data_IF_337047197683
#
_entry.id   IF_337047197683
#
_cell.length_a   1.000
_cell.length_b   1.000
_cell.length_c   1.000
_cell.angle_alpha   90.00
_cell.angle_beta   90.00
_cell.angle_gamma   90.00
#
_symmetry.space_group_name_H-M   'P 1'
#
loop_
_entity.id
_entity.type
_entity.pdbx_description
1 polymer ?
#
# COMPACT_ATOMS: atom_id res chain seq x y z
N UNK A 1 -23.24 41.61 -10.44
CA UNK A 1 -23.38 39.96 -10.71
C UNK A 1 -23.00 39.21 -9.45
N UNK A 2 -24.49 39.09 -8.33
CA UNK A 2 -24.19 38.88 -7.38
C UNK A 2 -23.66 37.08 -6.60
N UNK A 3 -22.94 37.69 -5.53
CA UNK A 3 -23.36 36.60 -4.43
C UNK A 3 -23.84 35.13 -4.33
N UNK A 4 -24.78 35.46 -4.64
CA UNK A 4 -26.20 34.28 -4.78
C UNK A 4 -25.84 33.47 -5.84
N UNK A 5 -25.79 34.12 -6.68
CA UNK A 5 -25.20 32.95 -8.38
C UNK A 5 -24.10 32.08 -8.04
N UNK A 6 -23.10 32.75 -7.68
CA UNK A 6 -21.44 31.85 -6.85
C UNK A 6 -22.31 29.98 -6.33
N UNK A 7 -22.82 30.87 -4.82
CA UNK A 7 -23.32 29.95 -3.83
C UNK A 7 -24.08 28.89 -4.71
N UNK A 8 -25.02 28.88 -5.54
CA UNK A 8 -25.96 28.47 -6.07
C UNK A 8 -25.06 26.84 -7.38
N UNK A 9 -24.16 27.81 -7.83
CA UNK A 9 -23.23 27.19 -8.88
C UNK A 9 -22.65 26.01 -7.97
N UNK A 10 -22.18 26.18 -6.66
CA UNK A 10 -21.25 25.49 -5.95
C UNK A 10 -21.91 24.26 -5.42
N UNK A 11 -23.16 24.85 -5.02
CA UNK A 11 -24.24 23.74 -4.02
C UNK A 11 -24.83 22.67 -5.67
N UNK A 12 -24.42 22.79 -6.67
CA UNK A 12 -25.22 22.57 -7.75
C UNK A 12 -23.81 21.85 -7.39
N UNK A 13 -22.49 22.25 -8.38
CA UNK A 13 -20.93 21.22 -8.60
C UNK A 13 -21.22 20.29 -7.52
N UNK A 14 -21.42 20.74 -6.17
CA UNK A 14 -21.34 19.42 -4.87
C UNK A 14 -22.23 18.64 -4.49
N UNK A 15 -23.91 19.02 -4.98
CA UNK A 15 -24.65 17.84 -5.48
C UNK A 15 -24.34 16.98 -6.83
N UNK A 16 -23.80 17.62 -7.67
CA UNK A 16 -23.41 16.28 -8.64
C UNK A 16 -22.50 15.46 -8.67
N UNK A 17 -21.62 15.69 -7.50
CA UNK A 17 -20.40 15.41 -7.03
C UNK A 17 -20.89 14.28 -6.13
N UNK A 18 -21.65 14.63 -5.06
CA UNK A 18 -22.08 13.39 -3.93
C UNK A 18 -23.13 12.85 -5.05
N UNK A 19 -23.80 13.01 -5.81
CA UNK A 19 -24.50 12.00 -6.23
C UNK A 19 -23.93 11.12 -7.33
N UNK A 20 -22.76 11.55 -7.69
CA UNK A 20 -21.95 10.86 -8.76
C UNK A 20 -20.89 9.96 -7.83
N UNK A 21 -20.44 10.14 -6.53
CA UNK A 21 -19.84 9.01 -5.51
C UNK A 21 -21.05 8.10 -5.20
N UNK A 22 -21.77 8.51 -4.82
CA UNK A 22 -23.00 7.44 -4.55
C UNK A 22 -23.50 6.49 -5.48
N UNK A 23 -23.29 7.39 -6.66
CA UNK A 23 -23.27 6.04 -7.98
C UNK A 23 -22.16 5.04 -7.96
N UNK A 24 -20.90 5.79 -7.92
CA UNK A 24 -20.18 4.99 -7.88
C UNK A 24 -20.17 3.43 -6.72
N UNK A 25 -20.43 4.12 -5.26
CA UNK A 25 -20.68 3.38 -4.24
C UNK A 25 -21.25 2.25 -4.75
N UNK A 26 -22.62 2.62 -5.26
CA UNK A 26 -23.60 1.59 -5.68
C UNK A 26 -23.08 0.54 -6.13
N UNK A 27 -22.66 1.13 -7.65
CA UNK A 27 -22.06 -0.20 -8.37
C UNK A 27 -20.66 -1.41 -7.85
N UNK A 28 -19.86 -0.38 -6.54
CA UNK A 28 -18.94 -0.96 -6.21
C UNK A 28 -19.94 -2.08 -5.21
N UNK A 29 -20.84 -2.20 -4.59
CA UNK A 29 -21.81 -2.70 -3.60
C UNK A 29 -22.59 -3.79 -4.76
N UNK A 30 -22.27 -3.82 -5.70
CA UNK A 30 -22.86 -4.87 -6.87
C UNK A 30 -22.29 -6.00 -6.52
N UNK A 31 -20.70 -5.92 -6.59
CA UNK A 31 -19.97 -7.04 -7.05
C UNK A 31 -19.66 -7.16 -5.62
N UNK A 32 -19.69 -8.89 -5.58
CA UNK A 32 -19.83 -9.21 -3.69
C UNK A 32 -17.92 -9.40 -3.62
N UNK A 33 -17.50 -9.86 -4.80
CA UNK A 33 -15.65 -10.00 -4.22
C UNK A 33 -15.35 -8.39 -4.17
N UNK A 34 -15.74 -7.23 -4.39
CA UNK A 34 -15.43 -5.79 -4.28
C UNK A 34 -16.04 -5.42 -2.72
N UNK A 35 -17.56 -5.94 -2.57
CA UNK A 35 -17.81 -5.27 -1.16
C UNK A 35 -16.98 -6.39 -0.23
N UNK A 36 -16.86 -7.30 -0.47
CA UNK A 36 -16.09 -7.99 0.26
C UNK A 36 -14.51 -7.80 0.86
N UNK A 37 -13.72 -6.94 0.00
CA UNK A 37 -12.68 -6.93 -0.28
C UNK A 37 -12.42 -5.69 0.48
N UNK A 38 -13.39 -4.91 0.13
CA UNK A 38 -13.68 -3.34 1.37
C UNK A 38 -14.27 -3.76 2.67
N UNK A 39 -14.79 -4.88 3.10
CA UNK A 39 -15.18 -4.70 4.35
C UNK A 39 -13.51 -5.39 4.94
N UNK A 40 -13.16 -5.97 4.14
CA UNK A 40 -11.47 -6.72 4.79
C UNK A 40 -10.67 -5.47 4.83
N UNK A 41 -10.53 -4.73 4.18
CA UNK A 41 -9.75 -3.69 4.11
C UNK A 41 -10.24 -2.46 4.91
N UNK A 42 -11.48 -2.65 5.17
CA UNK A 42 -11.79 -1.28 6.59
C UNK A 42 -11.21 -1.65 7.81
N UNK A 43 -11.51 -3.63 8.12
CA UNK A 43 -11.26 -4.23 9.38
C UNK A 43 -10.08 -3.78 9.77
N UNK A 44 -8.87 -4.44 8.47
CA UNK A 44 -7.40 -3.96 9.10
C UNK A 44 -7.46 -2.60 9.46
N UNK A 45 -7.88 -1.30 8.68
CA UNK A 45 -8.04 -0.08 9.20
C UNK A 45 -8.10 0.29 10.00
N UNK A 46 -9.51 -0.27 10.83
CA UNK A 46 -9.98 -0.25 12.32
C UNK A 46 -8.57 -0.81 12.90
N UNK A 47 -8.37 -2.44 12.37
CA UNK A 47 -7.14 -2.87 13.27
C UNK A 47 -5.93 -2.05 13.46
N UNK A 48 -5.40 -1.76 12.52
CA UNK A 48 -4.32 -0.40 12.54
C UNK A 48 -4.19 0.33 13.69
N UNK A 49 -5.81 1.24 13.63
CA UNK A 49 -5.80 2.53 15.01
C UNK A 49 -6.25 1.66 16.08
N UNK A 50 -7.11 0.85 16.06
CA UNK A 50 -7.71 0.36 17.55
C UNK A 50 -6.43 -1.08 18.38
N UNK A 51 -5.88 -1.70 17.59
CA UNK A 51 -5.10 -3.09 17.40
C UNK A 51 -3.88 -2.47 18.70
N UNK A 52 -2.99 -1.52 18.59
CA UNK A 52 -2.18 -1.10 19.29
C UNK A 52 -3.05 -0.61 20.83
N UNK A 53 -3.69 -0.28 20.81
CA UNK A 53 -4.65 0.60 22.06
C UNK A 53 -4.74 -1.01 23.15
N UNK A 54 -5.49 -1.74 22.42
CA UNK A 54 -6.12 -3.19 23.22
C UNK A 54 -4.94 -3.81 23.80
N UNK A 55 -3.42 -3.97 23.12
CA UNK A 55 -2.85 -4.61 23.91
C UNK A 55 -1.65 -3.65 24.18
N UNK A 56 -1.66 -2.41 24.75
CA UNK A 56 -0.78 -1.62 25.31
C UNK A 56 0.73 -1.62 24.77
N UNK A 57 1.27 -0.48 25.78
CA UNK A 57 2.60 -0.54 25.47
C UNK A 57 3.25 0.20 24.52
N UNK A 58 4.24 0.33 23.55
CA UNK A 58 5.03 0.44 22.80
C UNK A 58 3.96 0.19 21.38
N UNK A 59 3.02 1.12 20.40
CA UNK A 59 2.75 0.62 19.46
C UNK A 59 3.35 -0.10 18.54
N UNK A 60 4.41 0.21 18.34
CA UNK A 60 5.28 -0.58 16.93
C UNK A 60 6.30 -1.99 17.85
N UNK A 61 6.57 -1.99 18.83
CA UNK A 61 7.40 -3.02 19.58
C UNK A 61 6.28 -4.32 20.17
N UNK A 62 7.10 -5.21 19.80
CA UNK A 62 6.16 -6.28 20.92
C UNK A 62 6.94 -6.67 21.89
N UNK A 63 6.41 -7.33 22.80
CA UNK A 63 6.82 -7.34 24.02
C UNK A 63 7.30 -8.75 24.08
N UNK A 64 8.54 -9.46 24.43
CA UNK A 64 9.03 -10.67 24.78
C UNK A 64 8.84 -11.15 25.72
N UNK A 65 7.99 -12.73 25.82
CA UNK A 65 8.14 -13.40 27.31
C UNK A 65 8.80 -14.17 27.20
N UNK A 66 10.23 -14.37 27.82
CA UNK A 66 11.30 -15.38 27.83
C UNK A 66 11.02 -16.37 28.62
N UNK A 67 9.74 -16.61 29.18
CA UNK A 67 9.43 -17.18 30.59
C UNK A 67 8.41 -17.42 31.05
N UNK A 68 7.72 -18.29 30.83
CA UNK A 68 5.88 -18.17 31.10
C UNK A 68 5.78 -19.29 32.08
N UNK A 69 5.50 -19.32 33.38
CA UNK A 69 4.59 -20.33 34.29
C UNK A 69 6.13 -21.19 34.55
N UNK A 70 6.84 -20.47 35.04
CA UNK A 70 8.61 -21.40 35.14
C UNK A 70 8.88 -21.93 33.79
N UNK A 71 8.18 -21.91 32.50
CA UNK A 71 8.95 -22.44 31.34
C UNK A 71 9.45 -21.73 30.63
N UNK A 72 10.62 -22.04 29.97
CA UNK A 72 11.18 -20.90 29.00
C UNK A 72 10.37 -20.87 27.37
N UNK A 73 9.93 -20.30 27.26
CA UNK A 73 9.04 -19.62 25.52
C UNK A 73 9.55 -19.52 24.76
N UNK A 74 10.63 -19.18 25.38
CA UNK A 74 12.00 -18.14 23.88
C UNK A 74 12.85 -19.42 22.57
N UNK A 75 12.37 -20.72 23.25
CA UNK A 75 13.02 -22.13 22.29
C UNK A 75 11.53 -22.82 21.92
N UNK A 76 10.66 -22.68 22.78
CA UNK A 76 9.43 -23.82 22.81
C UNK A 76 8.46 -23.13 23.20
N UNK A 77 7.90 -22.52 21.88
CA UNK A 77 6.18 -21.38 21.89
C UNK A 77 5.34 -22.29 22.48
N UNK A 78 4.37 -21.14 22.61
CA UNK A 78 3.31 -21.64 23.21
C UNK A 78 2.06 -22.08 22.11
N UNK A 79 1.32 -22.97 21.61
CA UNK A 79 0.20 -23.45 21.24
C UNK A 79 -0.90 -22.33 21.09
N UNK A 80 -1.50 -21.79 19.69
CA UNK A 80 -2.96 -20.84 19.84
C UNK A 80 -3.70 -21.62 20.87
N UNK A 81 -4.97 -20.89 21.78
CA UNK A 81 -5.33 -21.37 22.76
C UNK A 81 -6.01 -22.03 23.93
N UNK A 82 -4.42 -22.40 24.37
CA UNK A 82 -3.59 -23.11 25.20
C UNK A 82 -3.93 -21.69 26.72
N UNK A 83 -3.38 -20.89 26.13
CA UNK A 83 -3.54 -19.49 27.67
C UNK A 83 -4.26 -18.23 26.62
N UNK A 84 -5.10 -17.98 27.97
CA UNK A 84 -5.82 -16.38 27.23
C UNK A 84 -5.35 -15.38 27.19
N UNK A 85 -3.70 -15.01 27.45
CA UNK A 85 -2.68 -14.10 27.17
C UNK A 85 -2.11 -14.36 25.68
N UNK A 86 -1.59 -15.21 25.31
CA UNK A 86 -1.49 -15.82 24.03
C UNK A 86 -2.08 -16.64 23.09
N UNK A 87 -3.71 -15.85 22.57
CA UNK A 87 -4.57 -16.69 21.88
C UNK A 87 -4.16 -17.05 21.20
N UNK A 88 -3.25 -16.41 20.30
CA UNK A 88 -3.01 -17.28 19.01
C UNK A 88 -1.13 -17.60 19.21
N UNK A 89 -0.86 -17.84 20.32
CA UNK A 89 0.26 -18.97 20.68
C UNK A 89 1.24 -17.65 20.68
N UNK A 90 2.41 -18.39 20.78
CA UNK A 90 4.19 -17.49 20.50
C UNK A 90 4.68 -17.81 19.18
N UNK A 91 5.98 -16.98 18.96
CA UNK A 91 6.62 -17.27 18.16
C UNK A 91 8.26 -18.21 18.99
N UNK A 92 9.32 -18.72 18.64
CA UNK A 92 10.75 -18.68 19.04
C UNK A 92 11.24 -17.03 19.14
N UNK A 93 11.20 -16.65 20.11
CA UNK A 93 11.64 -15.89 21.18
C UNK A 93 10.87 -15.11 21.95
N UNK A 94 9.62 -15.73 22.57
CA UNK A 94 8.44 -15.48 23.26
C UNK A 94 7.80 -14.49 23.05
N UNK A 95 7.48 -14.08 21.78
CA UNK A 95 6.61 -12.97 21.19
C UNK A 95 5.37 -13.44 21.24
N UNK A 96 4.83 -12.40 21.36
CA UNK A 96 2.86 -13.01 20.77
C UNK A 96 2.61 -12.76 19.51
N UNK A 97 2.39 -13.70 19.10
CA UNK A 97 1.19 -13.10 17.85
C UNK A 97 0.55 -12.34 17.25
N UNK A 98 -0.32 -12.71 18.86
CA UNK A 98 -1.46 -11.55 18.74
C UNK A 98 -1.30 -10.33 18.56
N UNK A 99 -0.30 -9.78 19.54
CA UNK A 99 0.24 -8.49 19.98
C UNK A 99 0.95 -8.08 18.54
N UNK A 100 1.95 -9.36 17.86
CA UNK A 100 2.42 -8.82 16.44
C UNK A 100 1.36 -8.29 15.30
N UNK A 101 0.28 -9.02 15.21
CA UNK A 101 -1.11 -8.88 14.38
C UNK A 101 -1.73 -7.79 14.59
N UNK A 102 -1.53 -7.41 15.66
CA UNK A 102 -2.64 -5.90 15.89
C UNK A 102 -1.83 -4.83 15.70
N UNK A 103 -0.48 -4.88 16.56
CA UNK A 103 0.76 -3.77 15.80
C UNK A 103 1.04 -3.61 14.60
N UNK A 104 1.76 -5.11 14.60
CA UNK A 104 2.10 -4.81 12.92
C UNK A 104 1.13 -4.35 11.77
N UNK A 105 -0.29 -4.50 12.05
CA UNK A 105 -1.05 -3.88 11.14
C UNK A 105 -0.96 -2.29 11.28
N UNK A 106 -0.71 -1.33 12.11
CA UNK A 106 -0.45 -0.08 11.98
C UNK A 106 0.76 0.04 10.86
N UNK A 107 2.14 -0.75 11.72
CA UNK A 107 2.95 -0.41 11.37
C UNK A 107 3.58 -0.70 9.90
N UNK A 108 2.96 -1.95 9.34
CA UNK A 108 2.62 -2.32 7.30
C UNK A 108 1.70 -1.09 7.18
N UNK A 109 0.67 -0.53 7.55
CA UNK A 109 -0.23 0.18 6.35
C UNK A 109 0.47 1.73 7.12
N UNK A 110 1.07 2.41 7.73
CA UNK A 110 1.73 3.43 7.90
C UNK A 110 2.54 3.21 7.05
N UNK A 111 3.84 2.02 7.19
CA UNK A 111 5.12 2.38 6.03
C UNK A 111 4.12 1.96 4.42
N UNK A 112 3.43 1.74 3.96
CA UNK A 112 3.04 1.10 3.19
C UNK A 112 2.34 2.57 2.14
N UNK A 113 1.42 2.84 3.39
CA UNK A 113 1.12 4.77 2.95
C UNK A 113 1.72 5.68 2.61
N UNK A 114 3.06 5.66 3.12
CA UNK A 114 3.98 6.54 2.87
C UNK A 114 4.65 6.52 1.70
N UNK A 115 5.20 5.10 1.41
CA UNK A 115 5.75 4.40 -0.14
C UNK A 115 4.97 4.72 -0.90
N UNK A 116 3.76 4.16 -0.68
CA UNK A 116 2.78 4.33 -1.77
C UNK A 116 1.73 5.51 -2.41
N UNK A 117 1.96 6.71 -1.48
CA UNK A 117 1.36 8.09 -1.56
C UNK A 117 2.76 8.63 -2.13
N UNK A 118 3.50 8.71 -1.83
CA UNK A 118 4.96 9.75 -2.41
C UNK A 118 5.11 9.25 -3.88
N UNK A 119 5.77 7.36 -3.97
CA UNK A 119 5.89 7.19 -5.51
C UNK A 119 4.18 7.44 -6.43
N UNK A 120 3.42 7.59 -6.04
CA UNK A 120 2.03 7.76 -6.79
C UNK A 120 2.62 9.52 -7.16
N UNK A 121 2.60 9.95 -5.94
CA UNK A 121 2.66 11.96 -6.31
C UNK A 121 3.94 11.72 -6.88
N UNK A 122 5.16 11.37 -7.00
CA UNK A 122 6.33 11.41 -8.07
C UNK A 122 6.36 11.25 -9.60
N UNK A 123 5.32 9.83 -9.40
CA UNK A 123 5.28 9.11 -10.67
C UNK A 123 3.73 10.22 -11.91
N UNK A 124 3.24 10.35 -10.75
CA UNK A 124 1.99 11.57 -11.27
C UNK A 124 2.79 12.68 -11.91
N UNK A 125 3.21 13.59 -11.42
CA UNK A 125 4.37 14.53 -11.62
C UNK A 125 4.95 14.51 -12.96
N UNK A 126 6.01 13.33 -12.72
CA UNK A 126 6.92 13.27 -13.91
C UNK A 126 6.22 12.51 -15.04
N UNK A 127 4.66 11.75 -14.69
CA UNK A 127 3.96 11.13 -15.88
C UNK A 127 3.44 12.51 -16.48
N UNK A 128 3.34 13.33 -15.76
CA UNK A 128 2.10 14.53 -16.90
C UNK A 128 3.26 15.10 -17.41
N UNK A 129 4.66 15.40 -16.64
CA UNK A 129 5.17 16.45 -17.47
C UNK A 129 5.89 15.43 -18.78
N UNK A 130 6.01 13.97 -18.48
CA UNK A 130 6.59 13.35 -19.80
C UNK A 130 5.37 13.14 -21.14
N UNK A 131 4.42 13.56 -20.49
CA UNK A 131 3.18 13.10 -21.29
C UNK A 131 2.99 14.50 -22.22
N UNK A 132 2.57 15.67 -21.46
CA UNK A 132 2.46 16.92 -21.97
C UNK A 132 2.92 17.46 -22.72
N UNK A 133 4.67 17.60 -22.25
CA UNK A 133 5.46 18.37 -23.05
C UNK A 133 6.09 17.19 -24.18
N UNK A 134 6.24 16.33 -24.15
CA UNK A 134 6.98 15.33 -24.94
C UNK A 134 8.43 15.94 -25.06
N UNK A 135 8.79 15.27 -26.67
CA UNK A 135 10.31 15.96 -26.71
C UNK A 135 10.98 14.99 -26.34
N UNK A 136 12.04 15.22 -26.51
CA UNK A 136 13.66 14.98 -25.40
C UNK A 136 13.05 14.96 -23.87
N UNK A 137 12.30 15.86 -23.57
CA UNK A 137 12.06 15.96 -21.98
C UNK A 137 11.21 14.64 -21.92
N UNK A 138 10.38 14.64 -22.38
CA UNK A 138 9.62 13.19 -22.10
C UNK A 138 10.27 11.84 -22.38
N UNK A 139 11.45 12.11 -23.66
CA UNK A 139 11.85 10.66 -23.51
C UNK A 139 12.80 10.50 -22.47
N UNK A 140 13.48 11.33 -22.28
CA UNK A 140 14.67 10.97 -20.84
C UNK A 140 14.07 10.97 -19.73
N UNK A 141 12.52 11.34 -19.47
CA UNK A 141 11.95 10.99 -18.33
C UNK A 141 11.28 9.24 -18.43
N UNK A 142 11.08 8.84 -19.46
CA UNK A 142 11.02 7.66 -19.39
C UNK A 142 12.10 6.41 -19.94
N UNK A 143 13.32 7.02 -20.52
CA UNK A 143 13.77 6.21 -20.19
C UNK A 143 14.64 6.06 -19.15
N UNK A 144 15.09 7.01 -18.18
CA UNK A 144 15.01 6.81 -16.20
C UNK A 144 13.92 5.61 -15.98
N UNK A 145 12.41 5.69 -16.07
CA UNK A 145 11.76 5.11 -16.27
C UNK A 145 11.98 3.34 -16.32
N UNK A 146 12.15 3.40 -17.70
CA UNK A 146 13.05 1.84 -18.25
C UNK A 146 13.70 1.59 -17.74
N UNK A 147 14.66 2.30 -17.15
CA UNK A 147 16.16 1.71 -16.26
C UNK A 147 15.31 0.97 -15.12
N UNK A 148 14.93 1.92 -14.24
CA UNK A 148 14.04 1.29 -13.13
C UNK A 148 13.59 0.31 -13.37
N UNK A 149 12.35 -0.06 -13.96
CA UNK A 149 11.57 -1.03 -14.65
C UNK A 149 12.30 -2.36 -15.28
N UNK A 150 13.45 -2.35 -15.59
CA UNK A 150 14.43 -3.34 -16.30
C UNK A 150 14.94 -3.80 -15.06
N UNK A 151 14.76 -3.56 -13.59
CA UNK A 151 15.87 -4.38 -12.98
C UNK A 151 14.60 -5.10 -11.73
N UNK A 152 14.83 -6.30 -11.18
CA UNK A 152 14.08 -6.55 -9.99
C UNK A 152 14.01 -6.05 -9.06
N UNK A 153 12.72 -5.56 -8.84
CA UNK A 153 12.67 -4.64 -7.94
C UNK A 153 13.01 -5.11 -6.41
N UNK A 154 12.88 -6.39 -5.95
CA UNK A 154 13.89 -7.07 -4.85
C UNK A 154 15.07 -6.66 -4.72
N UNK A 155 15.59 -6.86 -5.68
CA UNK A 155 16.92 -6.84 -5.82
C UNK A 155 17.55 -5.72 -6.16
N UNK A 156 16.74 -4.34 -6.55
CA UNK A 156 17.14 -3.01 -6.22
C UNK A 156 17.07 -3.06 -4.71
N UNK A 157 15.86 -3.52 -4.00
CA UNK A 157 16.24 -2.68 -2.46
C UNK A 157 17.70 -3.82 -1.76
N UNK A 158 17.39 -4.53 -2.27
CA UNK A 158 18.13 -5.33 -1.31
C UNK A 158 20.01 -4.63 -1.46
N UNK A 159 20.13 -4.19 -2.88
CA UNK A 159 21.17 -3.54 -3.23
C UNK A 159 21.77 -2.03 -2.23
N UNK A 160 20.10 -0.87 -2.31
CA UNK A 160 20.34 -0.29 -1.61
C UNK A 160 20.36 -0.34 -0.02
N UNK A 161 19.68 -1.31 0.50
CA UNK A 161 19.97 -1.28 1.97
C UNK A 161 20.87 -1.91 2.70
N UNK A 162 21.75 -2.32 1.29
CA UNK A 162 22.98 -2.90 1.52
C UNK A 162 24.33 -1.70 1.41
N UNK A 163 24.02 -1.21 0.42
CA UNK A 163 25.09 0.10 0.32
C UNK A 163 24.96 1.08 1.36
N UNK A 164 23.29 1.93 1.66
CA UNK A 164 23.00 2.82 2.26
C UNK A 164 23.06 2.58 3.97
N UNK A 165 22.89 1.29 4.11
CA UNK A 165 22.60 0.23 5.28
C UNK A 165 20.81 0.54 5.67
N UNK A 166 20.83 0.12 6.63
CA UNK A 166 19.68 -0.65 6.94
C UNK A 166 18.44 0.22 7.92
N UNK A 167 18.25 1.46 7.77
CA UNK A 167 17.58 2.04 8.17
C UNK A 167 16.55 2.39 8.02
N UNK A 168 15.58 2.87 8.37
CA UNK A 168 13.87 3.11 8.09
C UNK A 168 13.98 3.63 7.03
N UNK A 169 14.53 5.60 7.02
CA UNK A 169 14.36 5.94 6.04
C UNK A 169 15.38 5.29 4.59
N UNK A 170 15.99 4.86 4.80
CA UNK A 170 16.47 4.39 3.45
C UNK A 170 15.97 2.98 3.06
N UNK A 171 14.81 2.27 3.96
CA UNK A 171 14.37 1.32 3.05
C UNK A 171 13.10 1.86 2.28
N UNK A 172 12.43 3.49 3.42
CA UNK A 172 11.57 3.63 2.58
C UNK A 172 11.75 4.39 1.35
N UNK A 173 13.01 5.21 1.25
CA UNK A 173 13.74 5.51 -0.01
C UNK A 173 13.41 4.75 -1.00
N UNK A 174 14.28 3.35 -1.34
CA UNK A 174 14.41 2.93 -1.63
C UNK A 174 13.32 1.73 -1.88
N UNK A 175 12.26 2.14 -1.27
CA UNK A 175 11.19 1.29 -2.27
C UNK A 175 9.74 2.68 -2.52
N UNK A 176 10.28 3.86 -2.32
CA UNK A 176 9.46 5.31 -2.90
C UNK A 176 10.98 5.36 -4.75
N UNK A 177 11.71 4.93 -4.21
CA UNK A 177 12.22 5.14 -6.04
C UNK A 177 12.00 3.63 -6.77
N UNK A 178 11.45 2.72 -6.41
CA UNK A 178 11.08 1.63 -7.25
C UNK A 178 10.20 1.80 -7.79
N UNK A 179 8.86 2.55 -6.89
CA UNK A 179 7.70 2.35 -7.38
C UNK A 179 7.18 3.87 -8.05
N UNK A 180 7.83 4.80 -8.26
CA UNK A 180 7.30 5.95 -9.00
C UNK A 180 7.24 5.83 -10.22
N UNK A 181 8.44 4.40 -10.91
CA UNK A 181 8.10 4.48 -12.42
C UNK A 181 7.08 3.68 -13.40
N UNK A 182 5.98 2.89 -12.51
CA UNK A 182 4.99 2.28 -12.80
C UNK A 182 3.66 3.16 -12.81
N UNK A 183 4.12 4.39 -11.64
CA UNK A 183 3.18 5.64 -12.14
C UNK A 183 3.34 6.35 -13.33
N UNK A 184 4.48 6.62 -13.07
CA UNK A 184 4.79 7.45 -14.28
C UNK A 184 4.81 6.94 -15.50
N UNK A 185 4.92 5.51 -15.69
CA UNK A 185 4.34 5.10 -17.13
C UNK A 185 2.97 5.24 -17.42
N UNK A 186 2.13 4.80 -16.72
CA UNK A 186 0.26 4.71 -16.20
C UNK A 186 0.24 6.41 -16.59
N UNK A 187 0.15 7.26 -15.89
CA UNK A 187 0.05 8.47 -16.23
C UNK A 187 0.54 8.96 -17.42
N UNK A 188 1.70 9.03 -18.03
CA UNK A 188 2.03 9.00 -19.37
C UNK A 188 1.01 8.92 -19.88
N UNK A 189 0.77 7.94 -20.20
CA UNK A 189 -0.24 6.97 -21.46
C UNK A 189 -1.43 7.73 -21.35
N UNK A 190 -2.08 7.92 -19.88
CA UNK A 190 -3.23 8.71 -19.88
C UNK A 190 -3.38 10.03 -20.19
N UNK A 191 -2.39 10.87 -19.80
CA UNK A 191 -2.05 12.24 -20.23
C UNK A 191 -2.04 12.26 -21.55
N UNK A 192 -1.37 11.81 -22.45
CA UNK A 192 -1.01 11.22 -23.91
C UNK A 192 -2.96 11.35 -24.44
N UNK A 193 -3.36 10.42 -24.07
CA UNK A 193 -4.87 10.10 -24.31
C UNK A 193 -5.70 11.95 -24.34
N UNK A 194 -5.36 11.98 -23.08
CA UNK A 194 -6.85 13.14 -22.49
C UNK A 194 -6.27 14.54 -23.42
N UNK A 195 -5.03 14.52 -23.67
CA UNK A 195 -4.35 15.81 -23.99
C UNK A 195 -4.85 16.02 -25.66
N UNK A 196 -5.17 14.86 -26.41
CA UNK A 196 -6.00 15.00 -27.50
C UNK A 196 -7.26 15.31 -28.09
N UNK A 197 -7.70 15.60 -26.58
CA UNK A 197 -9.05 15.85 -26.79
C UNK A 197 -9.50 16.60 -26.74
N UNK A 198 -11.12 17.21 -27.41
CA UNK A 198 -11.42 18.65 -28.48
C UNK A 198 -11.49 19.59 -27.02
N UNK A 199 -11.78 19.26 -26.19
CA UNK A 199 -11.89 20.24 -24.59
C UNK A 199 -10.46 20.50 -24.29
N UNK A 200 -9.84 19.97 -24.28
CA UNK A 200 -8.06 20.14 -24.06
C UNK A 200 -7.65 21.60 -24.52
N UNK A 201 -7.51 20.81 -26.28
CA UNK A 201 -7.11 22.29 -27.78
C UNK A 201 -8.31 23.13 -27.24
N UNK A 202 -9.20 23.00 -26.99
CA UNK A 202 -10.20 24.17 -26.62
C UNK A 202 -9.67 25.48 -25.89
N UNK A 203 -9.48 24.49 -24.80
CA UNK A 203 -8.83 25.21 -23.84
C UNK A 203 -7.64 25.90 -23.85
N UNK A 204 -6.50 25.19 -24.43
CA UNK A 204 -5.24 26.00 -25.49
C UNK A 204 -5.79 27.03 -26.34
N UNK A 205 -6.14 27.01 -26.95
CA UNK A 205 -6.69 27.73 -28.35
C UNK A 205 -7.56 29.23 -27.19
N UNK A 206 -7.99 28.82 -26.25
CA UNK A 206 -8.52 30.16 -25.48
C UNK A 206 -7.31 30.75 -24.45
N UNK A 207 -6.27 30.33 -25.16
CA UNK A 207 -4.78 30.73 -24.17
C UNK A 207 -4.77 30.45 -22.84
N UNK A 208 -5.42 29.35 -22.76
CA UNK A 208 -4.63 28.76 -21.45
C UNK A 208 -3.38 28.55 -21.43
N UNK A 209 -2.41 28.95 -20.19
CA UNK A 209 -0.89 28.52 -19.97
C UNK A 209 -0.92 26.71 -19.70
N UNK A 210 0.24 26.20 -19.87
CA UNK A 210 0.46 24.97 -19.98
C UNK A 210 -0.04 24.50 -18.57
N UNK A 211 0.59 24.98 -17.70
CA UNK A 211 0.28 24.26 -15.88
C UNK A 211 -0.80 24.56 -15.70
N UNK A 212 -1.76 25.47 -15.93
CA UNK A 212 -3.17 25.43 -15.82
C UNK A 212 -3.99 24.58 -16.83
N UNK A 213 -3.58 24.00 -18.05
CA UNK A 213 -4.23 22.98 -18.44
C UNK A 213 -4.32 21.52 -17.88
N UNK A 214 -2.86 21.32 -17.48
CA UNK A 214 -1.98 20.34 -16.94
C UNK A 214 -3.20 19.92 -15.26
N UNK A 215 -2.91 21.36 -14.90
CA UNK A 215 -4.05 20.73 -13.39
C UNK A 215 -5.29 20.72 -13.47
N UNK A 216 -6.03 21.79 -14.18
CA UNK A 216 -7.29 21.64 -14.45
C UNK A 216 -8.12 20.87 -15.43
N UNK A 217 -7.66 20.11 -16.73
CA UNK A 217 -8.11 19.67 -17.04
C UNK A 217 -7.32 18.45 -17.37
N UNK A 218 -6.16 18.06 -17.44
CA UNK A 218 -5.59 16.67 -17.94
C UNK A 218 -5.47 16.10 -16.81
N UNK A 219 -5.03 16.71 -15.41
CA UNK A 219 -4.66 14.81 -14.22
C UNK A 219 -5.93 15.05 -13.63
N UNK A 220 -7.01 15.94 -13.45
CA UNK A 220 -8.55 15.33 -13.16
C UNK A 220 -9.20 14.24 -14.00
N UNK A 221 -8.67 14.14 -15.33
CA UNK A 221 -9.42 13.17 -16.05
C UNK A 221 -8.50 12.05 -16.38
N UNK A 222 -7.27 11.92 -16.09
CA UNK A 222 -5.89 11.08 -16.03
C UNK A 222 -5.98 10.54 -14.52
N UNK A 223 -6.43 10.46 -13.51
CA UNK A 223 -6.30 10.19 -12.52
C UNK A 223 -6.58 8.53 -11.83
N UNK A 224 -8.10 8.62 -12.60
CA UNK A 224 -8.83 7.18 -12.66
C UNK A 224 -8.04 5.75 -12.38
N UNK A 225 -7.22 5.65 -13.33
CA UNK A 225 -6.43 4.70 -13.06
C UNK A 225 -5.57 4.55 -12.27
N UNK A 226 -4.60 5.91 -11.59
CA UNK A 226 -4.33 5.94 -10.42
C UNK A 226 -4.57 5.21 -9.06
N UNK A 227 -5.77 5.67 -8.83
CA UNK A 227 -6.26 5.10 -7.57
C UNK A 227 -6.69 3.71 -7.65
N UNK A 228 -6.68 2.79 -9.11
CA UNK A 228 -6.38 1.44 -9.24
C UNK A 228 -5.02 0.75 -8.98
N UNK A 229 -4.28 1.68 -9.02
CA UNK A 229 -3.02 0.83 -8.83
C UNK A 229 -2.16 1.67 -7.54
N UNK A 230 -3.09 2.70 -6.94
CA UNK A 230 -2.55 2.63 -5.54
C UNK A 230 -3.31 1.28 -4.71
N UNK A 231 -4.47 1.03 -5.06
CA UNK A 231 -5.21 -0.18 -4.10
C UNK A 231 -4.41 -1.47 -4.24
N UNK A 232 -3.83 -1.96 -5.45
CA UNK A 232 -3.07 -2.91 -5.53
C UNK A 232 -1.66 -3.11 -5.45
N UNK A 233 -1.42 -2.07 -5.02
CA UNK A 233 0.22 -1.57 -5.04
C UNK A 233 0.63 -1.55 -3.44
N UNK A 234 -0.45 -1.33 -2.38
CA UNK A 234 -0.09 -1.43 -0.89
C UNK A 234 -0.44 -2.89 -0.86
N UNK A 235 -0.85 -3.98 -1.15
CA UNK A 235 -0.62 -5.04 -1.07
C UNK A 235 0.52 -5.46 -1.11
N UNK A 236 1.33 -5.08 -2.80
CA UNK A 236 2.63 -5.10 -3.82
C UNK A 236 3.60 -4.72 -2.37
N UNK A 237 3.07 -3.46 -1.73
CA UNK A 237 4.43 -2.84 -1.03
C UNK A 237 4.65 -3.48 0.43
N UNK A 238 3.55 -3.89 1.02
CA UNK A 238 3.02 -4.86 2.38
C UNK A 238 4.15 -6.44 2.21
N UNK A 239 3.41 -6.97 1.05
CA UNK A 239 4.62 -8.14 0.55
C UNK A 239 5.72 -8.21 0.51
N UNK A 240 6.37 -6.87 -0.19
CA UNK A 240 7.63 -6.40 -0.30
C UNK A 240 8.62 -6.40 1.04
N UNK A 241 7.93 -5.14 1.69
CA UNK A 241 7.98 -5.28 2.88
C UNK A 241 8.55 -6.35 4.22
N UNK A 242 7.53 -7.54 3.92
CA UNK A 242 7.42 -8.39 4.60
C UNK A 242 8.41 -9.50 4.26
N UNK A 243 8.98 -9.48 2.85
CA UNK A 243 10.08 -10.07 1.80
C UNK A 243 11.30 -9.51 2.44
N UNK A 244 11.13 -8.38 2.56
CA UNK A 244 12.49 -7.61 2.80
C UNK A 244 12.98 -8.35 4.48
N UNK A 245 11.89 -7.61 5.38
CA UNK A 245 11.86 -8.28 6.82
C UNK A 245 12.10 -9.65 6.87
N UNK A 246 11.65 -10.63 6.48
CA UNK A 246 11.64 -12.46 6.58
C UNK A 246 12.61 -12.16 5.97
N UNK A 247 13.51 -11.55 4.84
CA UNK A 247 15.00 -12.13 4.06
C UNK A 247 16.42 -11.40 5.72
N UNK A 248 15.66 -11.10 6.33
CA UNK A 248 16.68 -10.14 7.40
C UNK A 248 17.07 -8.93 7.01
N UNK A 249 16.51 -7.99 5.98
CA UNK A 249 16.82 -6.79 6.21
C UNK A 249 15.81 -5.77 7.06
N UNK A 250 16.02 -5.95 7.62
CA UNK A 250 15.01 -5.09 8.77
C UNK A 250 15.98 -3.93 9.24
N UNK A 251 15.46 -2.81 9.64
CA UNK A 251 16.07 -1.54 10.47
C UNK A 251 16.21 -1.59 11.86
N UNK A 252 15.06 -2.23 12.11
CA UNK A 252 14.41 -2.65 13.80
C UNK A 252 15.19 -3.88 14.23
N UNK A 253 14.84 -3.33 15.54
CA UNK A 253 15.17 -5.13 16.52
C UNK A 253 14.39 -5.88 16.64
N UNK A 254 14.58 -7.41 16.82
CA UNK A 254 13.45 -8.77 16.97
C UNK A 254 12.06 -8.38 17.12
N UNK A 255 11.90 -7.67 18.25
CA UNK A 255 10.36 -7.02 18.62
C UNK A 255 10.27 -5.99 18.10
N UNK A 256 10.30 -5.58 16.76
CA UNK A 256 9.61 -4.62 16.13
C UNK A 256 7.85 -5.09 15.36
N UNK A 257 7.26 -4.83 15.47
CA UNK A 257 5.75 -5.29 15.28
C UNK A 257 5.59 -5.18 14.17
N UNK A 258 6.24 -5.47 12.86
CA UNK A 258 6.05 -5.70 11.02
C UNK A 258 5.46 -7.46 11.07
N UNK A 259 4.78 -7.46 10.02
CA UNK A 259 4.03 -8.95 10.02
C UNK A 259 5.32 -9.96 9.65
N UNK A 260 5.97 -9.41 8.41
CA UNK A 260 7.20 -9.60 7.73
C UNK A 260 8.49 -10.20 8.95
N UNK A 261 8.27 -9.40 10.13
CA UNK A 261 9.44 -9.38 11.39
C UNK A 261 9.12 -10.50 12.10
N UNK A 262 7.28 -10.48 12.31
CA UNK A 262 7.06 -11.60 12.92
C UNK A 262 6.84 -12.98 12.22
N UNK A 263 6.93 -13.59 11.21
CA UNK A 263 7.18 -14.70 10.42
C UNK A 263 8.56 -14.78 10.25
N UNK A 264 9.28 -13.91 9.76
CA UNK A 264 11.33 -14.12 10.21
C UNK A 264 11.25 -14.79 11.82
N UNK A 265 10.99 -14.41 13.14
CA UNK A 265 10.75 -14.84 13.62
C UNK A 265 10.23 -16.26 13.96
N UNK A 266 9.32 -17.22 12.92
CA UNK A 266 8.93 -18.16 13.24
C UNK A 266 10.13 -19.13 12.80
N UNK A 267 10.84 -18.70 11.68
CA UNK A 267 12.01 -19.44 10.61
C UNK A 267 13.09 -19.46 11.65
N UNK A 268 13.74 -18.42 12.24
CA UNK A 268 14.89 -17.46 12.35
C UNK A 268 15.68 -18.59 13.37
N UNK A 269 15.19 -19.43 14.47
CA UNK A 269 15.84 -19.55 15.43
C UNK A 269 16.84 -21.27 15.20
N UNK A 270 17.49 -20.80 14.23
CA UNK A 270 18.50 -22.55 14.39
C UNK A 270 17.76 -23.58 13.73
N UNK A 271 16.56 -23.76 13.75
CA UNK A 271 15.53 -24.95 13.38
C UNK A 271 15.43 -25.23 12.00
N UNK A 272 16.48 -24.58 11.03
CA UNK A 272 16.45 -24.97 9.61
C UNK A 272 15.03 -25.52 8.86
N UNK A 273 13.97 -24.97 9.38
CA UNK A 273 12.54 -25.66 9.06
C UNK A 273 11.95 -26.33 9.55
N UNK A 274 12.71 -27.21 10.88
CA UNK A 274 11.74 -27.63 11.81
C UNK A 274 10.56 -27.12 12.41
N UNK A 275 10.71 -25.37 12.32
CA UNK A 275 10.01 -24.33 13.00
C UNK A 275 8.20 -25.22 12.48
N UNK A 276 8.01 -25.12 11.21
CA UNK A 276 6.93 -25.41 10.03
C UNK A 276 6.30 -26.39 10.81
N UNK A 277 7.54 -27.75 11.18
CA UNK A 277 6.55 -28.75 11.43
C UNK A 277 6.62 -29.10 12.93
N UNK A 278 7.02 -28.37 13.92
CA UNK A 278 7.30 -28.05 15.28
C UNK A 278 5.86 -27.03 15.95
N UNK A 279 5.94 -26.18 15.40
CA UNK A 279 5.10 -24.76 15.31
C UNK A 279 4.54 -24.06 14.22
N UNK A 280 3.53 -25.44 13.88
CA UNK A 280 3.18 -24.39 12.41
C UNK A 280 2.22 -23.13 12.28
N UNK A 281 1.25 -22.79 13.77
CA UNK A 281 0.90 -21.55 14.05
C UNK A 281 2.00 -20.45 14.12
N UNK A 282 3.39 -20.73 14.07
CA UNK A 282 3.88 -19.25 14.65
C UNK A 282 4.51 -18.72 12.87
N UNK A 283 3.94 -19.75 11.69
CA UNK A 283 4.76 -19.33 10.21
C UNK A 283 2.94 -18.75 9.71
N UNK A 284 1.97 -19.70 9.94
CA UNK A 284 0.63 -20.18 8.75
C UNK A 284 -0.07 -18.53 9.77
N UNK A 285 -0.51 -18.08 10.86
CA UNK A 285 -1.12 -17.05 11.23
C UNK A 285 -0.72 -15.86 10.64
N UNK A 286 0.59 -15.43 10.98
CA UNK A 286 1.51 -14.24 10.68
C UNK A 286 1.11 -14.41 8.63
N UNK A 287 1.47 -15.46 8.24
CA UNK A 287 1.22 -15.87 6.91
C UNK A 287 -0.31 -15.54 6.22
N UNK A 288 -0.90 -16.15 7.04
CA UNK A 288 -2.57 -15.86 7.00
C UNK A 288 -3.41 -14.59 6.60
N UNK A 289 -2.39 -13.70 7.87
CA UNK A 289 -2.62 -12.03 8.04
C UNK A 289 -2.17 -11.19 6.76
N UNK A 290 -1.48 -11.65 6.45
CA UNK A 290 -0.65 -10.61 5.01
C UNK A 290 -1.45 -11.25 4.06
N UNK A 291 -1.71 -12.53 3.31
CA UNK A 291 -2.22 -13.36 2.57
C UNK A 291 -3.95 -12.77 2.45
N UNK A 292 -4.46 -12.64 3.63
CA UNK A 292 -5.96 -12.07 3.43
C UNK A 292 -6.14 -10.46 2.96
N UNK A 293 -5.11 -9.74 3.73
CA UNK A 293 -5.16 -8.37 3.60
C UNK A 293 -4.92 -8.56 2.41
N UNK A 294 -3.90 -9.02 1.39
CA UNK A 294 -3.30 -8.84 0.06
C UNK A 294 -4.49 -8.98 -0.99
N UNK A 295 -4.93 -9.89 -0.38
CA UNK A 295 -5.80 -10.57 -1.46
C UNK A 295 -7.15 -9.65 -1.17
N UNK A 296 -7.92 -9.52 -0.06
CA UNK A 296 -8.58 -7.92 0.03
C UNK A 296 -8.18 -6.82 -0.64
N UNK A 297 -7.23 -6.40 -0.87
CA UNK A 297 -6.73 -5.26 -1.38
C UNK A 297 -6.77 -5.34 -2.95
N UNK A 298 -6.48 -6.74 -3.54
CA UNK A 298 -6.54 -6.46 -4.95
C UNK A 298 -8.11 -6.66 -5.16
N UNK A 299 -8.69 -7.69 -4.67
CA UNK A 299 -10.35 -7.90 -4.55
C UNK A 299 -11.30 -6.47 -4.76
N UNK A 300 -10.77 -5.63 -3.52
CA UNK A 300 -11.32 -4.27 -3.64
C UNK A 300 -10.51 -3.48 -4.59
N UNK A 301 -9.18 -3.55 -5.11
CA UNK A 301 -8.18 -3.04 -6.74
C UNK A 301 -9.01 -3.12 -7.56
N UNK A 302 -9.35 -4.39 -8.10
CA UNK A 302 -10.57 -4.61 -9.72
C UNK A 302 -11.95 -4.39 -9.01
N UNK A 303 -12.33 -4.31 -8.21
CA UNK A 303 -13.76 -3.53 -7.83
C UNK A 303 -13.73 -1.95 -8.54
N UNK A 304 -12.80 -1.82 -7.72
CA UNK A 304 -12.37 -0.14 -7.93
C UNK A 304 -12.69 0.05 -9.56
N UNK A 305 -11.78 -0.70 -10.31
CA UNK A 305 -11.45 -0.79 -11.86
C UNK A 305 -12.79 -0.57 -12.57
N UNK A 306 -13.73 -2.09 -11.91
CA UNK A 306 -14.67 -1.86 -13.11
C UNK A 306 -15.58 -0.98 -12.34
N UNK A 307 -15.61 -0.58 -11.65
CA UNK A 307 -16.33 1.11 -11.16
C UNK A 307 -15.80 2.19 -11.97
N UNK A 308 -14.64 2.46 -11.99
CA UNK A 308 -14.13 3.58 -12.86
C UNK A 308 -13.88 3.42 -13.64
N UNK A 309 -14.28 2.27 -14.77
CA UNK A 309 -13.93 2.15 -16.01
C UNK A 309 -15.13 2.80 -16.56
N UNK A 310 -14.85 4.05 -17.49
CA UNK A 310 -16.25 4.21 -18.50
C UNK A 310 -16.70 3.23 -19.32
N UNK A 311 -16.16 2.29 -19.84
CA UNK A 311 -16.44 1.66 -20.83
C UNK A 311 -17.68 0.42 -20.13
N UNK A 312 -17.55 0.24 -18.87
CA UNK A 312 -18.59 -0.72 -18.54
C UNK A 312 -19.61 0.73 -17.92
N UNK A 313 -19.90 1.54 -18.45
CA UNK A 313 -21.17 2.44 -17.70
C UNK A 313 -22.26 2.45 -19.40
N UNK A 314 -22.01 1.75 -20.21
CA UNK A 314 -22.97 1.29 -21.58
C UNK A 314 -23.90 0.17 -20.86
#
# INVERSE_FOLDING_TARGET
MTTESAGSEFSRALKKRLESSRRSFYFLTRSPLATIGLAVVIFYVILAIIGPKLVGGNPNVMTAYPIWHGQPIIFNPLPPFEYAKFPLGTTIGGYSIYEGVLKGARVDLELASIIVFSGALIGTVLGSVAGYKGGAIGEAIMRGTDIFLSLPYIVLAVAFLTVFGRYESVMIEALIIIWWPTYTRIVRGQVLSVREQKYVEASVAAGSSSLRTVIKHIIPNSIYPIFVQISLDFGNVILTLAALFYLGFTFAGPGFAEWGNLLSRATSAGTGGAALESYPWAVTIPGLVILIFVLALNLFGDGLRDVLDPRMRR
#
